data_IF_322819664434
#
_entry.id   IF_322819664434
#
_cell.length_a   1.000
_cell.length_b   1.000
_cell.length_c   1.000
_cell.angle_alpha   90.00
_cell.angle_beta   90.00
_cell.angle_gamma   90.00
#
_symmetry.space_group_name_H-M   'P 1'
#
loop_
_entity.id
_entity.type
_entity.pdbx_description
1 polymer ?
#
# COMPACT_ATOMS: atom_id res chain seq x y z
N UNK A 1 -18.31 -39.39 -17.78
CA UNK A 1 -18.01 -38.79 -18.90
C UNK A 1 -16.97 -37.92 -17.90
N UNK A 2 -15.90 -38.03 -17.02
CA UNK A 2 -15.01 -37.27 -16.20
C UNK A 2 -14.52 -36.15 -16.85
N UNK A 3 -14.30 -34.91 -16.15
CA UNK A 3 -14.06 -33.57 -16.53
C UNK A 3 -13.01 -33.26 -15.57
N UNK A 4 -12.10 -33.49 -15.90
CA UNK A 4 -10.73 -33.34 -15.24
C UNK A 4 -10.00 -31.55 -15.59
N UNK A 5 -9.50 -30.87 -14.96
CA UNK A 5 -9.14 -29.85 -15.02
C UNK A 5 -8.49 -28.89 -13.54
N UNK A 6 -7.36 -29.87 -13.34
CA UNK A 6 -6.51 -29.18 -12.78
C UNK A 6 -6.25 -27.76 -11.96
N UNK A 7 -6.48 -27.62 -10.98
CA UNK A 7 -6.04 -26.43 -9.96
C UNK A 7 -4.52 -26.33 -10.53
N UNK A 8 -4.02 -25.07 -11.26
CA UNK A 8 -2.59 -24.95 -11.25
C UNK A 8 -2.01 -24.92 -9.47
N UNK A 9 -0.97 -25.82 -9.09
CA UNK A 9 -0.24 -25.74 -8.18
C UNK A 9 0.60 -24.57 -7.92
N UNK A 10 -0.12 -23.82 -6.94
CA UNK A 10 0.70 -22.54 -6.51
C UNK A 10 0.27 -22.84 -5.07
N UNK A 11 0.41 -23.81 -4.16
CA UNK A 11 0.54 -23.73 -2.90
C UNK A 11 1.22 -23.14 -2.26
N UNK A 12 2.30 -21.90 -2.30
CA UNK A 12 3.15 -21.25 -1.63
C UNK A 12 2.60 -20.01 -1.17
N UNK A 13 1.11 -20.02 -0.38
CA UNK A 13 0.66 -19.11 -0.50
C UNK A 13 0.68 -17.93 0.69
N UNK A 14 2.17 -18.59 1.84
CA UNK A 14 2.40 -18.23 3.08
C UNK A 14 3.75 -17.31 2.66
N UNK A 15 4.70 -17.58 1.60
CA UNK A 15 6.18 -17.44 2.48
C UNK A 15 6.57 -16.55 0.98
N UNK A 16 6.15 -15.98 -0.05
CA UNK A 16 6.56 -15.45 -0.97
C UNK A 16 5.84 -13.86 -1.03
N UNK A 17 5.13 -13.34 -0.32
CA UNK A 17 4.75 -12.28 -0.01
C UNK A 17 5.68 -11.25 -0.65
N UNK A 18 5.15 -10.96 -1.88
CA UNK A 18 6.47 -10.02 -3.36
C UNK A 18 5.86 -8.70 -2.91
N UNK A 19 6.53 -8.21 -1.95
CA UNK A 19 5.86 -5.91 -1.79
C UNK A 19 6.05 -5.49 -3.09
N UNK A 20 5.17 -4.89 -3.19
CA UNK A 20 5.51 -4.23 -4.49
C UNK A 20 5.90 -2.46 -4.55
N UNK A 21 7.07 -2.35 -4.67
CA UNK A 21 7.69 -0.53 -4.98
C UNK A 21 7.07 0.06 -6.11
N UNK A 22 6.26 1.31 -6.36
CA UNK A 22 6.54 1.59 -7.89
C UNK A 22 7.83 2.32 -8.09
N UNK A 23 8.12 2.92 -9.28
CA UNK A 23 8.97 3.14 -9.85
C UNK A 23 9.43 4.94 -9.35
N UNK A 24 8.17 5.09 -8.69
CA UNK A 24 8.55 6.72 -8.47
C UNK A 24 6.85 7.04 -7.40
N UNK A 25 7.24 7.79 -6.32
CA UNK A 25 6.19 8.27 -5.18
C UNK A 25 5.28 9.29 -6.53
N UNK A 26 6.07 10.33 -7.52
CA UNK A 26 5.25 11.19 -8.13
C UNK A 26 3.84 10.47 -8.77
N UNK A 27 4.26 9.25 -9.09
CA UNK A 27 3.16 7.89 -10.22
C UNK A 27 2.25 7.72 -9.14
N UNK A 28 2.20 8.27 -7.47
CA UNK A 28 0.95 7.88 -7.07
C UNK A 28 -0.29 9.28 -7.23
N UNK A 29 -1.20 8.61 -7.70
CA UNK A 29 -1.77 9.91 -7.94
C UNK A 29 -3.60 9.25 -7.26
N UNK A 30 -3.39 8.73 -6.35
CA UNK A 30 -4.46 7.77 -5.56
C UNK A 30 -5.28 9.64 -4.79
N UNK A 31 -6.66 9.35 -4.32
CA UNK A 31 -7.47 10.08 -3.57
C UNK A 31 -6.90 10.21 -2.62
N UNK A 32 -6.81 11.70 -2.30
CA UNK A 32 -6.33 12.17 -0.58
C UNK A 32 -7.40 12.48 0.03
N UNK A 33 -8.60 12.99 0.00
CA UNK A 33 -9.92 13.29 0.36
C UNK A 33 -11.18 12.73 0.02
N UNK A 34 -12.45 13.20 0.55
CA UNK A 34 -13.22 12.02 0.25
C UNK A 34 -13.60 11.20 0.84
N UNK A 35 -14.63 10.36 0.63
CA UNK A 35 -15.00 8.61 1.13
C UNK A 35 -14.64 7.92 -0.26
N UNK A 36 -13.77 6.83 0.07
CA UNK A 36 -13.53 6.07 -1.16
C UNK A 36 -13.62 4.07 -0.70
N UNK A 37 -14.39 3.24 -1.57
CA UNK A 37 -14.33 2.16 -1.41
C UNK A 37 -13.26 1.43 -1.56
N UNK A 38 -12.53 0.34 -0.97
CA UNK A 38 -11.32 -0.27 -1.64
C UNK A 38 -12.41 -1.48 -2.22
N UNK A 39 -11.22 -1.74 -3.31
CA UNK A 39 -11.60 -2.84 -4.13
C UNK A 39 -11.65 -4.39 -2.74
N UNK A 40 -12.22 -4.98 -3.18
CA UNK A 40 -12.66 -6.73 -2.64
C UNK A 40 -11.03 -7.48 -2.70
N UNK A 41 -10.13 -6.94 -3.12
CA UNK A 41 -9.46 -7.61 -3.87
C UNK A 41 -8.45 -7.75 -2.43
N UNK A 42 -8.40 -6.22 -1.84
CA UNK A 42 -7.35 -5.18 -1.39
C UNK A 42 -8.30 -5.53 0.26
N UNK A 43 -9.38 -5.39 0.65
CA UNK A 43 -10.34 -5.60 1.76
C UNK A 43 -11.13 -6.56 1.59
N UNK A 44 -11.16 -7.86 1.76
CA UNK A 44 -12.29 -8.66 1.62
C UNK A 44 -13.48 -8.61 3.32
N UNK A 45 -12.97 -7.71 4.13
CA UNK A 45 -13.78 -7.27 5.26
C UNK A 45 -15.18 -6.89 4.78
N UNK A 46 -15.93 -7.01 3.36
CA UNK A 46 -17.34 -6.50 2.95
C UNK A 46 -17.22 -5.32 2.91
N UNK A 47 -17.10 -4.41 3.84
CA UNK A 47 -17.47 -2.54 4.23
C UNK A 47 -15.77 -2.10 3.84
N UNK A 48 -15.11 -1.91 3.20
CA UNK A 48 -13.86 -1.43 2.45
C UNK A 48 -14.35 0.39 2.86
N UNK A 49 -14.66 0.85 3.11
CA UNK A 49 -15.34 2.29 3.10
C UNK A 49 -14.34 3.18 3.78
N UNK A 50 -13.48 3.79 3.64
CA UNK A 50 -12.89 4.94 4.58
C UNK A 50 -13.12 6.16 4.05
N UNK A 51 -13.11 7.03 5.07
CA UNK A 51 -13.20 8.59 5.06
C UNK A 51 -11.58 9.63 5.17
N UNK A 52 -11.66 9.75 3.90
CA UNK A 52 -9.94 10.50 3.86
C UNK A 52 -9.98 11.81 4.03
N UNK A 53 -10.93 11.98 4.69
CA UNK A 53 -11.28 13.49 5.31
C UNK A 53 -11.10 13.03 7.22
N UNK A 54 -10.99 12.01 7.27
CA UNK A 54 -10.56 11.59 8.55
C UNK A 54 -8.86 11.21 8.72
N UNK A 55 -8.25 11.54 9.58
CA UNK A 55 -6.71 10.99 9.03
C UNK A 55 -6.69 9.57 10.18
N UNK A 56 -7.51 9.02 10.63
CA UNK A 56 -7.09 7.77 10.88
C UNK A 56 -7.34 6.73 9.93
N UNK A 57 -9.19 7.01 9.72
CA UNK A 57 -9.49 6.19 8.47
C UNK A 57 -7.86 6.45 6.89
N UNK A 58 -8.05 7.69 6.77
CA UNK A 58 -7.07 7.47 5.59
C UNK A 58 -5.37 6.85 6.11
N UNK A 59 -5.10 6.72 7.17
CA UNK A 59 -3.61 5.76 7.94
C UNK A 59 -4.10 4.58 8.01
N UNK A 60 -5.47 3.78 8.28
CA UNK A 60 -5.65 2.68 7.83
C UNK A 60 -5.74 2.21 6.81
N UNK A 61 -6.67 2.92 5.92
CA UNK A 61 -6.51 2.40 4.52
C UNK A 61 -4.96 2.52 3.67
N UNK A 62 -4.73 3.29 4.22
CA UNK A 62 -2.63 3.31 3.68
C UNK A 62 -1.87 2.24 3.69
N UNK A 63 -2.13 1.72 5.09
CA UNK A 63 -1.62 0.52 5.66
C UNK A 63 -1.86 -0.70 4.94
N UNK A 64 -3.78 -0.90 4.80
CA UNK A 64 -4.45 -1.88 4.23
C UNK A 64 -3.84 -1.69 2.73
N UNK A 65 -3.69 -0.81 1.98
CA UNK A 65 -3.58 -0.90 0.57
C UNK A 65 -1.87 -1.20 0.82
N UNK A 66 -0.62 -0.56 1.37
CA UNK A 66 0.54 -0.97 1.51
C UNK A 66 0.92 -2.51 1.80
N UNK A 67 0.07 -3.17 2.76
CA UNK A 67 0.00 -4.35 3.40
C UNK A 67 -0.53 -5.61 2.07
N UNK A 68 -1.50 -4.92 1.40
CA UNK A 68 -2.45 -6.11 0.39
C UNK A 68 -2.38 -6.08 -0.85
N UNK A 69 -1.49 -4.78 -1.40
CA UNK A 69 -1.39 -4.85 -3.05
C UNK A 69 -0.69 -5.68 -3.32
N UNK A 70 -0.76 -6.33 -4.36
CA UNK A 70 0.00 -7.19 -5.46
C UNK A 70 0.36 -6.90 -6.14
N UNK A 71 0.00 -5.10 -6.71
CA UNK A 71 0.51 -5.11 -8.24
C UNK A 71 0.94 -3.10 -8.05
N UNK A 72 1.95 -2.66 -8.65
CA UNK A 72 1.91 -0.91 -8.71
C UNK A 72 1.28 -0.04 -9.05
N UNK A 73 -0.42 -0.69 -10.03
CA UNK A 73 -1.19 -0.53 -10.25
C UNK A 73 -2.20 -0.19 -8.81
N UNK A 74 -2.60 -0.62 -8.13
CA UNK A 74 -3.22 -0.90 -7.21
C UNK A 74 -2.87 0.37 -5.95
N UNK A 75 -0.95 0.15 -5.96
CA UNK A 75 -0.44 1.39 -5.02
C UNK A 75 -1.13 2.80 -5.71
N UNK A 76 -0.69 3.33 -6.96
CA UNK A 76 -1.29 4.13 -8.01
C UNK A 76 -2.44 4.56 -8.15
N UNK A 77 -3.26 3.60 -7.68
CA UNK A 77 -4.80 3.87 -8.13
C UNK A 77 -5.20 4.67 -6.27
N UNK A 78 -4.72 4.13 -5.57
CA UNK A 78 -5.46 4.14 -4.07
C UNK A 78 -4.31 4.79 -3.08
N UNK A 79 -3.16 5.02 -3.44
CA UNK A 79 -1.98 5.95 -2.96
C UNK A 79 -1.80 7.56 -3.49
N UNK A 80 -1.24 8.35 -2.65
CA UNK A 80 -0.65 9.63 -3.21
C UNK A 80 0.66 9.45 -2.21
N UNK A 81 1.71 9.84 -3.61
CA UNK A 81 3.23 10.25 -3.20
C UNK A 81 3.31 11.38 -1.99
N UNK A 82 2.77 12.46 -1.55
CA UNK A 82 2.79 13.34 -0.97
C UNK A 82 2.38 12.86 0.36
N UNK A 83 0.99 12.68 0.14
CA UNK A 83 0.12 11.84 1.43
C UNK A 83 0.94 10.81 2.36
N UNK A 84 1.06 10.09 1.45
CA UNK A 84 2.59 9.04 2.16
C UNK A 84 3.58 8.98 2.56
N UNK A 85 4.46 10.31 1.48
CA UNK A 85 5.74 10.55 2.57
C UNK A 85 5.12 11.50 3.78
N UNK A 86 3.97 12.40 3.93
CA UNK A 86 3.34 12.19 5.66
C UNK A 86 3.49 11.20 6.44
N UNK A 87 2.74 10.71 6.25
CA UNK A 87 2.20 9.65 7.19
C UNK A 87 3.13 8.33 7.03
N UNK A 88 4.10 8.30 6.42
CA UNK A 88 4.99 7.39 6.25
C UNK A 88 6.18 7.23 7.92
N UNK A 89 5.75 7.85 8.79
CA UNK A 89 6.82 7.80 10.02
C UNK A 89 5.77 7.31 10.78
N UNK A 90 4.41 7.54 10.50
CA UNK A 90 3.20 7.25 11.45
C UNK A 90 2.38 5.26 11.38
N UNK A 91 2.84 4.96 9.91
CA UNK A 91 2.11 4.10 9.50
C UNK A 91 2.61 3.27 10.14
N UNK A 92 2.19 1.80 10.36
CA UNK A 92 2.41 0.52 11.12
C UNK A 92 2.82 -0.68 10.27
N UNK A 93 4.18 -0.32 9.33
CA UNK A 93 4.48 -1.24 8.50
C UNK A 93 5.31 -2.50 8.61
N UNK A 94 5.23 -3.52 8.20
CA UNK A 94 6.24 -4.67 8.11
C UNK A 94 7.47 -4.09 7.55
N UNK A 95 8.70 -4.83 8.93
CA UNK A 95 10.20 -4.51 8.69
C UNK A 95 10.72 -4.41 6.81
N UNK A 96 10.39 -5.52 6.52
CA UNK A 96 10.86 -6.08 5.18
C UNK A 96 10.36 -4.94 4.08
N UNK A 97 8.48 -4.80 4.19
CA UNK A 97 8.48 -3.88 3.27
C UNK A 97 8.44 -2.12 3.40
N UNK A 98 8.75 -2.26 4.69
CA UNK A 98 9.69 -0.66 5.21
C UNK A 98 10.65 -0.25 4.58
N UNK A 99 11.64 -1.63 4.66
CA UNK A 99 13.17 -2.01 4.23
C UNK A 99 13.34 -1.65 2.49
N UNK A 100 12.26 -2.41 2.37
CA UNK A 100 12.43 -2.07 0.37
C UNK A 100 11.66 -0.83 0.05
N UNK A 101 10.86 -0.31 0.53
CA UNK A 101 10.48 1.14 0.19
C UNK A 101 11.65 2.13 0.49
N UNK A 102 12.48 2.09 1.83
CA UNK A 102 13.67 3.10 2.27
C UNK A 102 14.32 2.83 0.83
N UNK A 103 14.87 1.59 0.76
CA UNK A 103 15.74 1.22 -0.05
C UNK A 103 15.78 1.81 -1.80
N UNK A 104 14.44 1.96 -1.92
CA UNK A 104 13.99 2.58 -3.12
C UNK A 104 13.69 4.39 -3.09
N UNK A 105 13.50 4.45 -2.16
CA UNK A 105 12.79 5.70 -1.86
C UNK A 105 13.35 6.35 -0.35
N UNK A 106 15.11 7.02 -0.66
CA UNK A 106 15.68 7.52 0.34
C UNK A 106 14.79 8.94 1.05
N UNK A 107 13.89 9.32 0.34
CA UNK A 107 13.05 10.57 1.14
C UNK A 107 12.15 10.00 2.05
N UNK A 108 11.72 8.27 2.03
CA UNK A 108 11.11 8.30 3.31
C UNK A 108 11.76 7.86 4.59
N UNK A 109 13.02 7.59 4.43
CA UNK A 109 13.87 7.17 5.36
C UNK A 109 14.34 8.22 5.78
N UNK A 110 14.47 9.30 4.99
CA UNK A 110 15.21 11.17 5.53
C UNK A 110 13.75 11.48 6.51
N UNK A 111 14.51 11.67 7.62
CA UNK A 111 13.39 12.62 8.62
C UNK A 111 13.41 13.94 7.82
N UNK A 112 12.36 14.77 7.53
CA UNK A 112 12.52 16.11 6.80
C UNK A 112 13.65 16.61 7.21
N UNK A 113 14.51 17.16 6.75
CA UNK A 113 15.80 17.66 7.47
C UNK A 113 15.17 18.94 7.82
N UNK A 114 14.81 19.58 8.81
CA UNK A 114 14.64 20.66 9.19
C UNK A 114 16.36 21.24 9.38
N UNK A 115 16.66 22.49 8.77
CA UNK A 115 18.02 22.98 8.02
C UNK A 115 18.13 23.68 9.79
N UNK A 116 18.91 22.69 10.16
CA UNK A 116 19.78 23.38 11.21
C UNK A 116 20.54 23.50 11.55
N UNK A 117 21.98 24.41 11.46
CA UNK A 117 21.51 25.83 11.26
C UNK A 117 22.69 26.69 11.13
#
# INVERSE_FOLDING_TARGET
>A
MVKAGGAPAGSGYADQRHYVVPASLANLRGPVSGVVTLDRRLDWSGDATYHLDDPGDLQVMYQTVLNQAATVADLRQWLDGDTLRRLWPDLWLPARLRALWQARFPELAAPPRALAG
#
